data_IF_026530539729
#
_entry.id   IF_026530539729
#
_cell.length_a   1.000
_cell.length_b   1.000
_cell.length_c   1.000
_cell.angle_alpha   90.00
_cell.angle_beta   90.00
_cell.angle_gamma   90.00
#
_symmetry.space_group_name_H-M   'P 1'
#
loop_
_entity.id
_entity.type
_entity.pdbx_description
1 polymer ?
#
# COMPACT_ATOMS: atom_id res chain seq x y z
N UNK A 1 -16.23 -69.04 -17.71
CA UNK A 1 -17.12 -68.13 -18.62
C UNK A 1 -16.60 -67.22 -17.84
N UNK A 2 -15.88 -66.07 -18.73
CA UNK A 2 -14.91 -65.66 -17.84
C UNK A 2 -14.92 -64.14 -18.91
N UNK A 3 -15.91 -63.31 -17.50
CA UNK A 3 -16.72 -61.88 -18.22
C UNK A 3 -14.69 -61.00 -17.92
N UNK A 4 -14.47 -60.59 -18.65
CA UNK A 4 -13.69 -59.60 -19.09
C UNK A 4 -14.08 -58.38 -19.52
N UNK A 5 -14.36 -57.54 -18.66
CA UNK A 5 -15.04 -55.73 -18.73
C UNK A 5 -13.99 -55.23 -19.75
N UNK A 6 -13.74 -54.84 -21.21
CA UNK A 6 -12.66 -54.18 -21.63
C UNK A 6 -12.71 -52.70 -20.78
N UNK A 7 -12.09 -52.85 -19.82
CA UNK A 7 -11.79 -51.06 -19.02
C UNK A 7 -11.09 -50.42 -20.28
N UNK A 8 -12.20 -49.18 -21.67
CA UNK A 8 -12.10 -48.44 -21.99
C UNK A 8 -10.55 -47.52 -22.06
N UNK A 9 -9.39 -47.82 -22.26
CA UNK A 9 -8.34 -46.73 -21.92
C UNK A 9 -8.08 -45.91 -22.60
N UNK A 10 -9.26 -45.32 -23.05
CA UNK A 10 -9.71 -43.96 -23.95
C UNK A 10 -8.15 -42.88 -23.76
N UNK A 11 -7.25 -43.25 -24.45
CA UNK A 11 -5.69 -42.44 -24.32
C UNK A 11 -6.21 -41.19 -24.18
N UNK A 12 -6.09 -40.70 -22.55
CA UNK A 12 -6.19 -39.40 -22.01
C UNK A 12 -4.57 -38.36 -22.86
N UNK A 13 -4.76 -37.97 -23.97
CA UNK A 13 -4.30 -36.51 -24.28
C UNK A 13 -3.86 -35.75 -23.04
N UNK A 14 -2.96 -35.02 -22.59
CA UNK A 14 -2.25 -34.70 -21.32
C UNK A 14 -3.35 -32.97 -21.55
N UNK A 15 -3.45 -32.76 -22.51
CA UNK A 15 -4.42 -31.57 -23.03
C UNK A 15 -5.38 -30.84 -22.16
N UNK A 16 -6.40 -31.80 -21.22
CA UNK A 16 -7.08 -31.31 -20.41
C UNK A 16 -6.22 -30.80 -18.81
N UNK A 17 -5.05 -31.62 -18.73
CA UNK A 17 -4.29 -31.62 -17.49
C UNK A 17 -3.65 -30.02 -17.53
N UNK A 18 -2.98 -30.07 -18.69
CA UNK A 18 -2.61 -28.75 -18.81
C UNK A 18 -3.47 -27.51 -18.75
N UNK A 19 -4.55 -27.81 -19.22
CA UNK A 19 -5.48 -26.56 -19.62
C UNK A 19 -5.67 -26.25 -18.47
N UNK A 20 -6.07 -27.29 -17.27
CA UNK A 20 -6.17 -27.24 -15.62
C UNK A 20 -5.21 -26.40 -14.65
N UNK A 21 -4.04 -26.76 -15.51
CA UNK A 21 -2.72 -26.20 -14.87
C UNK A 21 -2.45 -24.81 -14.92
N UNK A 22 -2.46 -24.46 -16.34
CA UNK A 22 -2.56 -22.91 -16.98
C UNK A 22 -4.15 -22.07 -16.23
N UNK A 23 -4.88 -22.98 -16.11
CA UNK A 23 -6.12 -22.15 -15.66
C UNK A 23 -5.65 -21.14 -13.82
N UNK A 24 -5.17 -22.53 -13.49
CA UNK A 24 -4.49 -22.72 -11.69
C UNK A 24 -3.34 -21.20 -11.80
N UNK A 25 -2.56 -21.41 -12.64
CA UNK A 25 -1.30 -20.38 -13.00
C UNK A 25 -1.97 -19.06 -12.83
N UNK A 26 -2.97 -19.01 -14.11
CA UNK A 26 -3.89 -17.25 -13.97
C UNK A 26 -4.47 -17.06 -12.93
N UNK A 27 -5.06 -18.28 -12.55
CA UNK A 27 -5.95 -17.64 -11.30
C UNK A 27 -5.22 -17.33 -9.72
N UNK A 28 -4.19 -18.23 -9.60
CA UNK A 28 -2.79 -17.87 -8.84
C UNK A 28 -2.32 -16.43 -8.87
N UNK A 29 -1.41 -16.19 -10.24
CA UNK A 29 -1.26 -14.69 -10.26
C UNK A 29 -2.23 -13.95 -10.41
N UNK A 30 -3.12 -14.02 -10.80
CA UNK A 30 -4.33 -12.84 -10.92
C UNK A 30 -4.80 -12.63 -9.68
N UNK A 31 -5.14 -13.50 -8.52
CA UNK A 31 -5.01 -12.94 -7.19
C UNK A 31 -3.97 -12.90 -6.16
N UNK A 32 -2.63 -13.01 -6.52
CA UNK A 32 -1.50 -12.75 -6.12
C UNK A 32 -1.05 -11.11 -6.37
N UNK A 33 -1.46 -10.90 -7.30
CA UNK A 33 -1.63 -9.31 -8.58
C UNK A 33 -2.57 -8.63 -7.80
N UNK A 34 -3.83 -9.13 -7.37
CA UNK A 34 -4.51 -8.27 -6.48
C UNK A 34 -4.38 -8.29 -5.11
N UNK A 35 -3.84 -9.19 -4.17
CA UNK A 35 -3.71 -9.06 -2.99
C UNK A 35 -2.35 -8.07 -2.78
N UNK A 36 -1.42 -7.61 -3.71
CA UNK A 36 -0.78 -7.04 -3.68
C UNK A 36 -1.19 -5.57 -3.72
N UNK A 37 -2.23 -5.37 -4.31
CA UNK A 37 -2.79 -3.62 -4.78
C UNK A 37 -3.27 -3.09 -3.03
N UNK A 38 -3.93 -3.76 -2.78
CA UNK A 38 -4.51 -3.71 -1.45
C UNK A 38 -3.59 -3.27 -0.25
N UNK A 39 -2.34 -4.14 -0.66
CA UNK A 39 -1.34 -3.88 0.33
C UNK A 39 -0.01 -2.92 0.56
N UNK A 40 0.17 -2.38 -0.74
CA UNK A 40 0.92 -1.66 -1.19
C UNK A 40 0.91 -0.26 -1.05
N UNK A 41 -0.59 0.50 -1.18
CA UNK A 41 -0.60 1.96 -1.03
C UNK A 41 -1.44 2.03 0.45
N UNK A 42 -1.85 1.35 1.08
CA UNK A 42 -2.66 1.30 2.55
C UNK A 42 -1.75 0.83 3.35
N UNK A 43 -1.15 -0.33 3.20
CA UNK A 43 -0.08 -0.59 4.27
C UNK A 43 1.13 0.06 4.28
N UNK A 44 1.59 0.56 3.52
CA UNK A 44 2.92 1.72 3.24
C UNK A 44 2.53 3.33 4.30
N UNK A 45 1.71 3.22 3.71
CA UNK A 45 0.86 4.77 4.36
C UNK A 45 0.54 4.54 5.99
N UNK A 46 0.10 3.46 6.52
CA UNK A 46 -0.37 3.39 7.72
C UNK A 46 0.97 3.05 8.79
N UNK A 47 2.15 2.56 8.02
CA UNK A 47 3.53 2.18 8.21
C UNK A 47 3.84 3.33 8.69
N UNK A 48 4.42 4.26 7.75
CA UNK A 48 4.37 5.47 7.59
C UNK A 48 4.05 6.44 8.72
N UNK A 49 2.98 6.77 8.54
CA UNK A 49 2.07 7.39 9.81
C UNK A 49 2.30 6.63 11.42
N UNK A 50 2.30 5.35 11.54
CA UNK A 50 3.39 5.02 12.79
C UNK A 50 4.07 5.28 13.20
N UNK A 51 5.32 5.49 11.98
CA UNK A 51 6.77 5.55 12.19
C UNK A 51 6.86 6.97 12.95
N UNK A 52 6.15 7.88 12.34
CA UNK A 52 5.67 9.24 12.66
C UNK A 52 5.81 9.48 14.49
N UNK A 53 6.90 9.79 14.91
CA UNK A 53 6.11 10.00 16.32
C UNK A 53 5.48 11.80 16.38
N UNK A 54 4.28 11.23 17.12
CA UNK A 54 3.42 12.20 17.61
C UNK A 54 3.90 13.28 18.12
N UNK A 55 4.19 14.39 17.41
CA UNK A 55 4.53 15.83 17.57
C UNK A 55 3.59 16.49 18.49
N UNK A 56 4.31 16.23 20.05
CA UNK A 56 3.29 17.21 20.74
C UNK A 56 4.29 18.45 20.98
N UNK A 57 2.66 18.85 20.06
CA UNK A 57 2.80 20.34 19.79
C UNK A 57 2.34 20.58 20.89
N UNK A 58 3.28 21.28 21.95
CA UNK A 58 2.95 21.75 23.43
C UNK A 58 1.20 22.63 23.33
N UNK A 59 0.28 21.93 23.63
CA UNK A 59 -0.88 23.10 23.29
C UNK A 59 -1.31 24.75 23.79
N UNK A 60 -0.25 24.56 24.76
CA UNK A 60 -0.67 25.99 25.48
C UNK A 60 1.07 26.60 25.38
N UNK A 61 1.83 25.89 24.69
CA UNK A 61 3.01 27.28 24.70
C UNK A 61 3.07 28.17 23.63
N UNK A 62 2.54 29.37 24.25
CA UNK A 62 2.32 30.97 23.23
C UNK A 62 4.17 31.28 22.92
N UNK A 63 3.91 30.91 21.07
CA UNK A 63 4.86 31.28 20.23
C UNK A 63 5.13 33.19 20.79
N UNK A 64 6.25 33.07 20.93
CA UNK A 64 6.03 34.83 20.90
C UNK A 64 5.55 35.80 20.12
N UNK A 65 4.43 36.55 19.87
CA UNK A 65 4.07 37.34 19.07
C UNK A 65 4.51 38.30 17.93
N UNK A 66 5.94 38.31 18.44
CA UNK A 66 7.14 38.97 17.65
C UNK A 66 7.91 38.22 17.69
N UNK A 67 8.63 37.90 16.47
CA UNK A 67 9.56 37.09 15.64
C UNK A 67 10.90 37.61 16.60
N UNK A 68 11.94 37.22 16.89
CA UNK A 68 12.94 37.76 17.58
C UNK A 68 14.21 38.45 16.40
N UNK A 69 14.01 37.77 15.26
CA UNK A 69 14.29 38.26 13.90
C UNK A 69 13.97 39.96 13.91
N UNK A 70 12.18 40.27 14.13
CA UNK A 70 12.02 41.14 14.16
C UNK A 70 11.96 42.50 14.63
N UNK A 71 12.55 42.01 16.03
CA UNK A 71 13.04 42.85 16.74
C UNK A 71 14.18 43.74 16.26
N UNK A 72 15.03 43.23 15.60
CA UNK A 72 16.33 43.95 14.94
C UNK A 72 15.51 45.01 13.65
N UNK A 73 14.85 45.04 13.16
CA UNK A 73 14.33 45.92 12.70
C UNK A 73 13.12 47.33 12.99
N UNK A 74 13.69 48.54 13.11
CA UNK A 74 13.34 49.49 14.11
C UNK A 74 11.99 49.88 13.32
N UNK A 75 12.29 49.89 11.80
CA UNK A 75 10.80 50.71 10.72
C UNK A 75 9.58 49.43 10.85
N UNK A 76 9.81 47.99 11.41
CA UNK A 76 8.80 47.01 10.79
C UNK A 76 7.09 47.27 11.13
N UNK A 77 7.58 47.79 12.81
CA UNK A 77 5.92 48.31 13.63
C UNK A 77 5.61 49.85 13.56
N UNK A 78 7.00 50.59 13.40
CA UNK A 78 6.68 51.98 13.39
C UNK A 78 7.07 52.78 12.04
N UNK A 79 6.52 53.16 11.39
CA UNK A 79 7.04 53.56 10.35
C UNK A 79 6.76 54.93 10.21
N UNK A 80 7.64 55.36 10.49
CA UNK A 80 8.14 57.37 10.16
C UNK A 80 7.14 58.72 9.60
N UNK A 81 7.01 57.83 8.09
CA UNK A 81 6.79 58.08 6.94
C UNK A 81 5.31 57.83 6.43
N UNK A 82 4.44 56.98 7.71
CA UNK A 82 2.83 57.39 7.12
C UNK A 82 1.80 58.12 7.91
#
# INVERSE_FOLDING_TARGET
>A
MDNETPILNRGKRPVPIVVLIVILLVLGAGFWYWSQREKGAVGAAKDVSAAVPEIKTNPGQEVPEVNPLDLANPFKYTNPLR
#
